data_IF_107300871359
#
_entry.id   IF_107300871359
#
_cell.length_a   1.000
_cell.length_b   1.000
_cell.length_c   1.000
_cell.angle_alpha   90.00
_cell.angle_beta   90.00
_cell.angle_gamma   90.00
#
_symmetry.space_group_name_H-M   'P 1'
#
loop_
_entity.id
_entity.type
_entity.pdbx_description
1 polymer ?
#
# COMPACT_ATOMS: atom_id res chain seq x y z
N UNK A 1 5.54 17.95 -3.33
CA UNK A 1 7.02 18.62 -3.17
C UNK A 1 6.88 18.47 -1.28
N UNK A 2 6.28 19.01 -0.96
CA UNK A 2 5.55 19.24 0.68
C UNK A 2 6.05 17.78 1.65
N UNK A 3 5.52 16.80 0.89
CA UNK A 3 5.55 15.07 1.56
C UNK A 3 7.06 14.78 1.62
N UNK A 4 7.59 14.69 0.69
CA UNK A 4 8.57 13.82 0.91
C UNK A 4 9.66 14.24 1.58
N UNK A 5 9.51 16.04 2.03
CA UNK A 5 10.22 16.81 2.95
C UNK A 5 9.82 16.10 4.91
N UNK A 6 8.62 15.99 4.67
CA UNK A 6 8.44 15.71 6.33
C UNK A 6 9.44 14.50 6.78
N UNK A 7 9.19 13.40 6.27
CA UNK A 7 9.48 12.25 6.66
C UNK A 7 11.50 11.78 6.60
N UNK A 8 12.08 13.18 5.85
CA UNK A 8 13.46 12.61 5.50
C UNK A 8 14.59 12.86 6.93
N UNK A 9 13.92 13.90 7.17
CA UNK A 9 14.65 14.38 8.28
C UNK A 9 14.35 14.13 10.08
N UNK A 10 13.79 13.65 9.91
CA UNK A 10 13.20 12.40 11.54
C UNK A 10 13.26 10.93 11.61
N UNK A 11 13.37 10.69 12.86
CA UNK A 11 12.98 9.24 12.82
C UNK A 11 11.64 8.84 12.83
N UNK A 12 10.86 7.98 12.21
CA UNK A 12 9.59 8.03 11.77
C UNK A 12 9.35 6.27 12.55
N UNK A 13 8.93 6.42 13.55
CA UNK A 13 8.07 5.45 14.43
C UNK A 13 6.52 5.30 14.33
N UNK A 14 6.08 4.38 13.43
CA UNK A 14 4.25 4.37 13.15
C UNK A 14 4.23 3.56 14.74
N UNK A 15 2.74 3.50 14.46
CA UNK A 15 2.01 2.93 15.91
C UNK A 15 2.31 1.73 16.10
N UNK A 16 1.18 0.81 16.70
CA UNK A 16 1.03 -0.44 16.80
C UNK A 16 -0.87 -0.87 16.55
N UNK A 17 -1.00 -2.43 16.68
CA UNK A 17 -2.24 -2.72 16.01
C UNK A 17 -3.18 -1.61 16.62
N UNK A 18 -4.16 -1.37 16.22
CA UNK A 18 -5.77 -0.79 16.69
C UNK A 18 -6.61 -1.45 16.98
N UNK A 19 -6.59 -2.70 16.20
CA UNK A 19 -7.71 -3.64 16.32
C UNK A 19 -7.44 -4.45 18.02
N UNK A 20 -6.15 -4.99 17.91
CA UNK A 20 -5.78 -5.80 19.26
C UNK A 20 -5.52 -4.61 20.82
N UNK A 21 -5.36 -3.39 20.38
CA UNK A 21 -5.85 -2.71 21.49
C UNK A 21 -7.56 -2.44 21.89
N UNK A 22 -8.08 -2.07 20.79
CA UNK A 22 -9.84 -2.19 20.95
C UNK A 22 -10.07 -2.99 21.64
N UNK A 23 -9.51 -4.90 21.37
CA UNK A 23 -9.88 -5.71 22.03
C UNK A 23 -9.90 -6.17 23.69
N UNK A 24 -8.76 -5.45 23.78
CA UNK A 24 -7.89 -5.60 24.86
C UNK A 24 -8.74 -4.38 25.85
N UNK A 25 -9.22 -3.31 25.09
CA UNK A 25 -10.28 -2.80 26.24
C UNK A 25 -11.72 -3.06 26.42
N UNK A 26 -11.95 -4.40 26.12
CA UNK A 26 -13.45 -4.96 25.51
C UNK A 26 -14.25 -4.17 24.49
N UNK A 27 -13.46 -3.84 23.38
CA UNK A 27 -14.52 -3.24 22.51
C UNK A 27 -13.78 -4.21 20.99
N UNK A 28 -14.09 -5.15 21.21
CA UNK A 28 -14.11 -6.19 20.46
C UNK A 28 -15.09 -6.36 19.08
N UNK A 29 -15.33 -6.26 17.90
CA UNK A 29 -15.91 -6.16 17.34
C UNK A 29 -16.15 -6.39 15.65
N UNK A 30 -17.17 -6.45 14.92
CA UNK A 30 -17.13 -7.17 13.93
C UNK A 30 -16.33 -5.23 12.56
N UNK A 31 -16.77 -4.34 13.24
CA UNK A 31 -16.61 -2.80 12.45
C UNK A 31 -15.78 -2.49 13.29
N UNK A 32 -14.95 -2.18 13.58
CA UNK A 32 -13.94 -1.27 14.74
C UNK A 32 -14.04 -0.09 13.99
N UNK A 33 -14.19 0.42 13.25
CA UNK A 33 -14.04 2.05 12.57
C UNK A 33 -15.50 2.65 13.42
N UNK A 34 -16.70 1.58 13.72
CA UNK A 34 -18.20 2.41 14.41
C UNK A 34 -17.69 2.89 16.01
N UNK A 35 -16.37 2.28 16.66
CA UNK A 35 -16.00 2.63 17.99
C UNK A 35 -15.73 4.01 17.81
N UNK A 36 -15.39 5.03 16.51
CA UNK A 36 -15.35 6.44 15.98
C UNK A 36 -16.34 7.15 16.70
N UNK A 37 -17.76 6.51 16.75
CA UNK A 37 -19.35 7.05 16.91
C UNK A 37 -19.22 6.61 18.26
N UNK A 38 -19.46 5.05 18.88
CA UNK A 38 -19.86 4.83 19.71
C UNK A 38 -18.87 5.01 20.95
N UNK A 39 -17.61 4.83 20.91
CA UNK A 39 -16.40 4.43 21.84
C UNK A 39 -14.88 6.05 21.48
N UNK A 40 -15.76 7.26 20.80
CA UNK A 40 -14.68 7.59 20.29
C UNK A 40 -13.34 8.49 21.03
N UNK A 41 -13.74 8.72 22.70
CA UNK A 41 -12.67 9.00 23.02
C UNK A 41 -11.84 8.11 23.93
N UNK A 42 -12.47 7.03 23.39
CA UNK A 42 -11.56 5.52 24.03
C UNK A 42 -10.44 5.03 22.78
N UNK A 43 -11.23 5.28 21.42
CA UNK A 43 -9.96 5.35 20.31
C UNK A 43 -8.94 6.79 20.63
N UNK A 44 -9.38 8.05 20.45
CA UNK A 44 -8.40 8.97 21.35
C UNK A 44 -7.67 8.48 22.70
N UNK A 45 -7.63 7.83 23.60
CA UNK A 45 -6.77 7.71 24.29
C UNK A 45 -5.96 6.55 23.73
N UNK A 46 -6.72 5.66 22.58
CA UNK A 46 -5.22 4.89 22.34
C UNK A 46 -4.52 4.85 21.97
N UNK A 47 -4.73 6.01 20.72
CA UNK A 47 -3.51 7.31 19.94
C UNK A 47 -2.60 7.67 20.83
N UNK A 48 -3.51 8.51 21.89
CA UNK A 48 -2.69 9.23 23.02
C UNK A 48 -1.67 7.60 23.71
N UNK A 49 -1.74 6.65 24.20
CA UNK A 49 -1.06 5.86 24.63
C UNK A 49 0.45 5.13 23.53
N UNK A 50 0.00 5.12 22.33
CA UNK A 50 1.07 5.21 21.07
C UNK A 50 1.78 6.36 21.26
N UNK A 51 1.35 7.39 21.49
CA UNK A 51 2.29 8.81 21.43
C UNK A 51 2.69 9.16 22.69
N UNK A 52 2.84 8.58 23.58
CA UNK A 52 3.48 8.42 25.13
C UNK A 52 4.41 7.05 25.05
N UNK A 53 4.22 6.31 24.16
CA UNK A 53 5.28 5.47 23.87
C UNK A 53 6.33 5.76 22.96
N UNK A 54 5.95 6.51 22.16
CA UNK A 54 7.08 7.21 21.31
C UNK A 54 6.75 7.22 19.59
N UNK A 55 5.31 7.19 19.58
CA UNK A 55 5.41 7.24 18.27
C UNK A 55 5.13 8.70 17.57
N UNK A 56 5.69 8.69 16.39
CA UNK A 56 6.03 10.06 15.81
C UNK A 56 4.50 9.94 14.45
N UNK A 57 4.41 8.79 13.42
CA UNK A 57 3.19 8.93 13.08
C UNK A 57 2.22 7.92 14.13
N UNK A 58 0.53 8.21 13.69
CA UNK A 58 -0.55 7.59 14.26
C UNK A 58 -1.25 7.01 13.16
N UNK A 59 -1.21 5.83 12.92
CA UNK A 59 -2.73 5.31 11.85
C UNK A 59 -4.43 5.55 12.34
N UNK A 60 -5.14 6.05 11.71
CA UNK A 60 -6.45 6.18 12.51
C UNK A 60 -6.89 4.99 12.19
N UNK A 61 -8.43 5.08 13.01
CA UNK A 61 -9.06 3.65 13.10
C UNK A 61 -9.92 3.64 12.33
N UNK A 62 -9.34 3.40 10.86
CA UNK A 62 -10.21 4.15 10.13
C UNK A 62 -9.51 2.61 8.73
N UNK A 63 -9.12 1.43 8.90
CA UNK A 63 -9.00 0.37 7.74
C UNK A 63 -9.82 0.17 6.98
N UNK A 64 -10.85 -0.30 7.43
CA UNK A 64 -11.91 -1.03 6.94
C UNK A 64 -12.80 0.26 6.66
N UNK A 65 -12.77 1.42 6.88
CA UNK A 65 -14.20 3.09 6.59
C UNK A 65 -13.91 3.11 4.88
N UNK A 66 -13.85 1.87 4.49
CA UNK A 66 -14.02 1.98 2.58
C UNK A 66 -15.59 1.80 2.28
N UNK A 67 -16.68 2.30 1.48
CA UNK A 67 -17.90 2.24 1.23
C UNK A 67 -18.23 0.68 0.69
N UNK A 68 -16.82 0.16 0.17
CA UNK A 68 -17.64 -0.98 -0.44
C UNK A 68 -17.30 -2.35 0.63
N UNK A 69 -16.44 -1.82 1.65
CA UNK A 69 -16.26 -3.46 2.94
C UNK A 69 -17.24 -2.52 4.06
N UNK A 70 -17.43 -1.39 4.00
CA UNK A 70 -19.11 -0.72 4.83
C UNK A 70 -19.91 -1.65 4.32
N UNK A 71 -20.18 -1.28 3.17
CA UNK A 71 -21.87 -2.41 2.54
C UNK A 71 -22.25 -4.02 3.27
N UNK A 72 -20.92 -4.58 3.74
CA UNK A 72 -21.43 -5.69 4.36
C UNK A 72 -21.87 -5.56 5.91
N UNK A 73 -21.51 -4.06 5.86
CA UNK A 73 -22.21 -3.61 7.60
C UNK A 73 -23.74 -2.58 7.38
N UNK A 74 -23.80 -2.43 6.18
CA UNK A 74 -25.23 -1.45 5.85
C UNK A 74 -25.01 -0.01 6.09
N UNK A 75 -23.17 0.13 5.96
CA UNK A 75 -22.49 1.53 6.13
C UNK A 75 -21.89 1.98 5.08
N UNK A 76 -22.32 1.86 4.27
CA UNK A 76 -21.53 2.25 2.95
C UNK A 76 -21.60 3.80 2.46
N UNK A 77 -22.62 3.99 3.24
CA UNK A 77 -23.09 5.89 2.79
C UNK A 77 -22.20 6.40 4.09
N UNK A 78 -21.43 5.98 5.08
CA UNK A 78 -21.00 6.99 6.35
C UNK A 78 -19.39 6.76 6.05
N UNK A 79 -19.06 5.84 4.66
CA UNK A 79 -17.69 5.74 4.82
C UNK A 79 -16.90 7.38 4.92
N UNK A 80 -17.32 8.77 4.38
CA UNK A 80 -16.79 9.88 4.36
C UNK A 80 -16.46 10.58 5.50
N UNK A 81 -18.13 9.75 6.17
CA UNK A 81 -18.22 10.10 7.87
C UNK A 81 -17.11 9.57 9.02
N UNK A 82 -16.72 8.27 8.85
CA UNK A 82 -15.76 7.77 9.72
C UNK A 82 -14.85 7.91 9.38
N UNK A 83 -14.54 8.22 7.78
CA UNK A 83 -12.82 8.67 7.70
C UNK A 83 -12.88 10.35 8.26
N UNK A 84 -13.63 11.38 8.66
CA UNK A 84 -13.33 12.39 9.45
C UNK A 84 -13.37 11.88 11.20
N UNK A 85 -14.28 11.58 11.19
CA UNK A 85 -14.18 10.62 13.00
C UNK A 85 -12.56 10.34 12.90
N UNK A 86 -12.21 9.70 12.48
CA UNK A 86 -11.03 9.01 12.51
C UNK A 86 -9.66 9.65 12.78
N UNK A 87 -9.73 10.65 11.75
CA UNK A 87 -8.49 11.82 11.34
C UNK A 87 -9.02 12.63 12.47
N UNK A 88 -10.14 13.07 12.82
CA UNK A 88 -10.25 14.21 14.66
C UNK A 88 -10.07 13.87 15.37
N UNK A 89 -10.23 12.08 15.91
CA UNK A 89 -9.72 11.27 16.95
C UNK A 89 -8.53 11.24 16.96
N UNK A 90 -7.57 10.79 16.35
CA UNK A 90 -6.18 10.93 15.93
C UNK A 90 -5.68 12.54 16.15
N UNK A 91 -5.93 12.78 15.71
CA UNK A 91 -5.45 14.74 15.28
C UNK A 91 -5.91 15.35 16.83
N UNK A 92 -7.03 14.84 17.77
CA UNK A 92 -7.09 15.32 19.25
C UNK A 92 -6.35 14.72 20.39
N UNK A 93 -5.47 13.35 20.17
CA UNK A 93 -4.52 12.91 20.25
C UNK A 93 -2.85 13.50 20.33
N UNK A 94 -2.81 13.75 19.14
CA UNK A 94 -1.41 14.06 18.27
C UNK A 94 -1.01 15.41 18.57
N UNK A 95 -1.78 16.27 18.66
CA UNK A 95 -1.52 17.97 18.38
C UNK A 95 -0.51 18.16 17.32
N UNK A 96 0.76 18.68 17.60
CA UNK A 96 1.73 19.06 17.29
C UNK A 96 2.80 18.04 17.33
N UNK A 97 2.36 16.65 17.94
CA UNK A 97 3.59 15.58 18.78
C UNK A 97 3.83 14.52 17.92
N UNK A 98 3.14 14.41 16.75
CA UNK A 98 2.90 13.28 15.78
C UNK A 98 2.38 13.60 14.93
N UNK A 99 2.64 12.68 13.63
CA UNK A 99 1.71 13.32 12.22
C UNK A 99 0.58 12.43 12.25
N UNK A 100 -0.89 12.08 11.59
CA UNK A 100 -1.82 11.82 11.28
C UNK A 100 -1.78 11.09 9.63
N UNK A 101 -1.49 9.75 10.12
CA UNK A 101 -1.70 9.12 8.76
C UNK A 101 -3.08 8.41 8.69
N UNK A 102 -3.54 8.86 7.71
CA UNK A 102 -5.41 7.80 7.46
C UNK A 102 -5.02 7.11 7.01
N UNK A 103 -4.93 5.80 8.25
CA UNK A 103 -5.38 4.39 7.65
C UNK A 103 -6.38 4.02 6.11
N UNK A 104 -5.94 3.74 5.38
CA UNK A 104 -6.46 3.21 4.19
C UNK A 104 -6.37 1.37 3.87
N UNK A 105 -6.87 0.49 4.18
CA UNK A 105 -7.37 -1.02 4.04
C UNK A 105 -7.83 -0.99 2.81
N UNK A 106 -7.44 -2.54 2.63
CA UNK A 106 -8.19 -3.11 0.98
C UNK A 106 -9.65 -2.81 1.20
N UNK A 107 -10.53 -3.54 0.33
CA UNK A 107 -11.78 -3.24 0.73
C UNK A 107 -12.20 -4.26 0.35
N UNK A 108 -11.85 -5.51 0.70
CA UNK A 108 -11.89 -7.23 1.00
C UNK A 108 -12.74 -7.59 0.18
N UNK A 109 -13.00 -6.98 -1.12
CA UNK A 109 -13.67 -8.04 -2.44
C UNK A 109 -12.40 -7.86 -3.54
N UNK A 110 -12.25 -9.15 -4.15
CA UNK A 110 -11.65 -9.29 -5.67
C UNK A 110 -11.73 -8.26 -6.63
N UNK A 111 -11.23 -7.73 -7.23
CA UNK A 111 -10.88 -7.06 -8.47
C UNK A 111 -11.00 -8.06 -9.79
N UNK A 112 -11.62 -7.09 -10.61
CA UNK A 112 -12.31 -8.61 -12.06
C UNK A 112 -10.42 -8.35 -12.57
N UNK A 113 -10.48 -9.44 -13.32
CA UNK A 113 -11.28 -10.28 -13.57
C UNK A 113 -11.75 -11.48 -12.43
N UNK A 114 -10.94 -11.43 -11.50
CA UNK A 114 -11.23 -12.75 -10.19
C UNK A 114 -12.33 -12.23 -9.21
N UNK A 115 -12.71 -11.42 -9.66
CA UNK A 115 -14.01 -10.70 -8.42
C UNK A 115 -15.26 -9.67 -9.63
N UNK A 116 -15.62 -9.11 -8.83
CA UNK A 116 -16.70 -7.94 -9.29
C UNK A 116 -16.42 -6.23 -8.75
N UNK A 117 -15.13 -6.24 -8.31
CA UNK A 117 -14.81 -4.76 -8.21
C UNK A 117 -14.08 -4.29 -9.51
N UNK A 118 -14.45 -3.42 -10.19
CA UNK A 118 -14.24 -2.46 -10.94
C UNK A 118 -13.09 -1.73 -10.83
N UNK A 119 -12.27 -1.69 -11.59
CA UNK A 119 -11.06 -0.14 -11.17
C UNK A 119 -11.68 1.05 -10.74
N UNK A 120 -12.43 1.11 -11.71
CA UNK A 120 -13.70 2.52 -11.16
C UNK A 120 -14.30 2.58 -10.14
N UNK A 121 -14.78 1.58 -9.68
CA UNK A 121 -15.50 1.10 -8.10
C UNK A 121 -14.41 1.16 -7.34
N UNK A 122 -13.51 0.57 -7.58
CA UNK A 122 -12.48 0.63 -7.07
C UNK A 122 -11.60 2.15 -6.64
N UNK A 123 -11.29 3.12 -7.39
CA UNK A 123 -11.34 3.84 -7.38
C UNK A 123 -11.90 5.24 -6.55
N UNK A 124 -13.24 4.84 -6.98
CA UNK A 124 -14.08 6.25 -6.46
C UNK A 124 -14.14 5.72 -5.17
N UNK A 125 -14.46 4.81 -4.50
CA UNK A 125 -14.57 4.17 -2.65
C UNK A 125 -13.09 4.44 -2.39
N UNK A 126 -11.79 4.38 -2.67
CA UNK A 126 -10.94 5.02 -1.77
C UNK A 126 -10.96 6.56 -2.41
N UNK A 127 -10.98 7.48 -3.16
CA UNK A 127 -11.14 8.77 -3.68
C UNK A 127 -12.04 9.24 -2.92
N UNK A 128 -13.21 9.07 -2.56
CA UNK A 128 -14.36 9.22 -1.56
C UNK A 128 -13.54 9.65 -0.02
N UNK A 129 -13.06 8.37 0.82
CA UNK A 129 -12.33 8.36 1.75
C UNK A 129 -11.10 9.75 2.08
N UNK A 130 -10.18 9.46 0.77
CA UNK A 130 -8.89 10.07 1.03
C UNK A 130 -9.33 11.64 0.64
N UNK A 131 -10.41 11.92 0.15
CA UNK A 131 -10.85 13.17 0.42
C UNK A 131 -11.41 13.96 1.61
N UNK A 132 -12.02 12.87 2.01
CA UNK A 132 -12.83 13.27 3.04
C UNK A 132 -11.64 13.33 4.24
N UNK A 133 -10.59 12.77 4.17
CA UNK A 133 -9.40 12.33 5.43
C UNK A 133 -8.58 14.10 4.99
N UNK A 134 -8.30 14.36 3.99
CA UNK A 134 -7.53 15.47 3.47
C UNK A 134 -8.23 16.80 4.27
N UNK A 135 -9.86 16.76 3.66
CA UNK A 135 -10.17 18.15 4.31
C UNK A 135 -10.13 17.94 5.97
N UNK A 136 -10.32 17.06 6.62
CA UNK A 136 -10.19 16.82 8.00
C UNK A 136 -9.16 17.02 8.42
N UNK A 137 -7.89 17.37 7.56
CA UNK A 137 -6.74 18.02 8.11
C UNK A 137 -5.48 16.43 8.49
N UNK A 138 -5.61 14.93 7.78
CA UNK A 138 -4.77 14.12 7.56
C UNK A 138 -3.29 14.48 7.11
N UNK A 139 -2.16 14.44 7.30
CA UNK A 139 -0.77 14.20 7.02
C UNK A 139 -0.46 13.51 5.53
N UNK A 140 -0.84 12.31 6.30
CA UNK A 140 -0.50 11.46 4.81
C UNK A 140 -1.74 9.96 4.69
N UNK A 141 -1.49 9.52 3.61
CA UNK A 141 -2.55 8.37 3.99
C UNK A 141 -1.46 6.91 4.10
N UNK A 142 -1.64 6.31 5.03
CA UNK A 142 -1.24 4.47 5.28
C UNK A 142 -2.28 4.07 4.34
N UNK A 143 -1.63 3.69 2.77
CA UNK A 143 -2.79 2.74 2.39
C UNK A 143 -2.10 1.28 2.30
N UNK A 144 -2.87 1.01 3.21
CA UNK A 144 -1.66 -0.83 4.32
C UNK A 144 -3.03 -1.81 4.02
N UNK A 145 -1.51 -2.96 3.78
CA UNK A 145 -2.31 -4.00 3.61
C UNK A 145 -3.21 -4.62 2.85
N UNK A 146 -2.18 -4.41 1.43
CA UNK A 146 -2.59 -4.37 -0.04
C UNK A 146 -2.40 -5.51 -0.69
N UNK A 147 -2.88 -6.66 -1.08
CA UNK A 147 -2.82 -7.91 -1.57
C UNK A 147 -3.02 -8.15 -2.91
N UNK A 148 -2.88 -6.68 -3.64
CA UNK A 148 -2.66 -6.97 -5.03
C UNK A 148 -2.46 -5.65 -5.76
N UNK A 149 -1.49 -5.94 -6.69
CA UNK A 149 -1.14 -4.47 -7.43
C UNK A 149 -1.94 -3.38 -7.88
N UNK A 150 -3.40 -4.18 -8.42
CA UNK A 150 -4.16 -3.43 -9.09
C UNK A 150 -5.10 -2.37 -8.36
N UNK A 151 -5.40 -3.34 -7.02
CA UNK A 151 -6.44 -2.41 -6.19
C UNK A 151 -5.11 -1.51 -5.46
N UNK A 152 -4.28 -1.69 -5.08
CA UNK A 152 -2.95 -0.69 -4.33
C UNK A 152 -3.10 0.48 -5.07
N UNK A 153 -2.50 0.36 -6.46
CA UNK A 153 -2.43 1.22 -7.69
C UNK A 153 -3.99 2.21 -7.90
N UNK A 154 -5.10 1.49 -7.47
CA UNK A 154 -6.13 2.34 -7.40
C UNK A 154 -6.38 3.13 -5.92
N UNK A 155 -6.27 2.46 -5.30
CA UNK A 155 -5.75 3.62 -4.22
C UNK A 155 -5.09 4.07 -4.27
N UNK A 156 -3.56 4.66 -4.53
CA UNK A 156 -2.42 5.21 -4.73
C UNK A 156 -2.76 6.80 -5.38
N UNK A 157 -3.46 6.09 -6.96
CA UNK A 157 -3.97 7.19 -7.62
C UNK A 157 -4.88 7.65 -6.89
N UNK A 158 -6.09 7.16 -5.98
CA UNK A 158 -7.46 7.82 -5.60
C UNK A 158 -6.70 9.27 -3.87
N UNK A 159 -5.93 8.62 -3.57
CA UNK A 159 -5.16 9.63 -2.50
C UNK A 159 -4.39 10.75 -3.52
N UNK A 160 -3.62 9.93 -4.40
CA UNK A 160 -2.71 11.05 -4.97
C UNK A 160 -3.78 12.15 -6.01
N UNK A 161 -4.67 11.91 -6.38
CA UNK A 161 -5.75 12.69 -6.70
C UNK A 161 -7.02 13.35 -5.89
N UNK A 162 -6.53 13.45 -4.57
CA UNK A 162 -7.33 13.40 -3.52
C UNK A 162 -6.29 14.85 -3.13
N UNK A 163 -5.08 15.09 -3.57
CA UNK A 163 -3.73 15.74 -2.36
C UNK A 163 -2.96 14.54 -1.38
N UNK A 164 -3.22 13.97 -1.22
CA UNK A 164 -3.25 13.31 -0.21
C UNK A 164 -2.00 12.91 -0.19
N UNK A 165 -0.66 12.96 0.59
CA UNK A 165 0.52 12.07 0.43
C UNK A 165 0.21 10.90 0.80
N UNK A 166 0.72 9.51 0.44
CA UNK A 166 0.72 8.46 0.96
C UNK A 166 2.02 7.34 0.93
N UNK A 167 1.87 6.35 2.09
CA UNK A 167 3.23 5.71 1.88
C UNK A 167 2.19 3.98 1.39
N UNK A 168 2.46 3.44 0.80
CA UNK A 168 2.13 2.13 0.02
C UNK A 168 2.56 0.58 0.61
N UNK A 169 1.66 0.15 1.49
CA UNK A 169 2.33 -1.03 2.19
C UNK A 169 1.23 -2.27 1.29
N UNK A 170 2.73 -3.66 1.30
CA UNK A 170 1.82 -4.13 1.06
C UNK A 170 2.04 -5.72 2.14
N UNK A 171 0.74 -6.92 2.11
CA UNK A 171 1.30 -7.70 2.92
C UNK A 171 1.37 -9.55 1.92
N UNK A 172 2.20 -10.52 2.71
CA UNK A 172 2.90 -11.32 1.96
C UNK A 172 2.39 -12.58 2.87
N UNK A 173 2.50 -13.29 1.72
CA UNK A 173 1.90 -14.90 2.39
C UNK A 173 3.37 -15.46 2.56
N UNK A 174 3.02 -16.83 3.22
CA UNK A 174 4.78 -17.65 3.59
C UNK A 174 5.72 -18.16 2.50
N UNK A 175 5.28 -17.61 0.62
CA UNK A 175 5.46 -17.76 -0.45
C UNK A 175 6.54 -17.13 -0.35
N UNK A 176 6.53 -15.33 0.03
CA UNK A 176 6.85 -14.34 -0.21
C UNK A 176 5.94 -13.70 -1.29
N UNK A 177 4.98 -13.82 -1.77
CA UNK A 177 3.77 -13.04 -2.56
C UNK A 177 2.88 -12.88 -2.12
N UNK A 178 2.21 -11.46 -2.51
CA UNK A 178 0.73 -11.21 -2.36
C UNK A 178 -0.02 -12.50 -2.36
N UNK A 179 -1.74 -12.36 -1.99
CA UNK A 179 -2.53 -13.42 -1.86
C UNK A 179 -2.94 -13.18 -4.00
N UNK A 180 -2.75 -12.00 -4.08
CA UNK A 180 -2.69 -12.20 -5.75
C UNK A 180 -1.96 -12.94 -6.79
N UNK A 181 -0.56 -12.96 -5.44
CA UNK A 181 0.92 -14.12 -6.74
C UNK A 181 1.95 -12.47 -6.66
N UNK A 182 1.84 -11.50 -6.44
CA UNK A 182 2.11 -10.37 -6.87
C UNK A 182 3.76 -10.57 -6.00
N UNK A 183 4.64 -10.26 -7.11
CA UNK A 183 6.07 -10.09 -6.37
C UNK A 183 6.68 -8.50 -5.53
N UNK A 184 7.57 -9.22 -4.42
CA UNK A 184 7.80 -7.97 -3.45
C UNK A 184 8.44 -7.10 -4.76
N UNK A 185 9.51 -7.39 -6.06
CA UNK A 185 10.06 -6.21 -6.54
C UNK A 185 9.02 -5.59 -7.44
N UNK A 186 7.88 -6.69 -8.11
CA UNK A 186 6.96 -5.71 -8.77
C UNK A 186 6.20 -4.40 -7.74
N UNK A 187 5.96 -5.06 -6.85
CA UNK A 187 5.53 -3.59 -5.82
C UNK A 187 6.22 -2.59 -5.31
N UNK A 188 7.77 -2.75 -5.62
CA UNK A 188 8.62 -1.88 -5.05
C UNK A 188 8.93 -0.77 -6.46
N UNK A 189 8.69 -1.56 -7.70
CA UNK A 189 8.76 -0.93 -8.77
C UNK A 189 7.24 -0.25 -9.30
N UNK A 190 6.40 -0.68 -8.71
CA UNK A 190 4.93 -0.08 -8.36
C UNK A 190 5.07 1.19 -7.44
N UNK A 191 5.14 1.15 -6.13
CA UNK A 191 5.24 2.25 -5.60
C UNK A 191 6.01 3.60 -6.23
N UNK A 192 7.33 2.91 -6.39
CA UNK A 192 8.19 4.31 -6.90
C UNK A 192 7.95 5.04 -8.19
N UNK A 193 6.36 4.32 -9.41
CA UNK A 193 6.10 4.52 -9.92
C UNK A 193 5.12 5.48 -10.44
N UNK A 194 4.07 4.90 -8.69
CA UNK A 194 3.09 5.63 -8.02
C UNK A 194 3.97 7.21 -7.74
N UNK A 195 4.69 7.35 -7.30
CA UNK A 195 5.47 8.53 -6.72
C UNK A 195 5.30 8.29 -4.77
N UNK A 196 4.81 6.94 -4.25
CA UNK A 196 4.45 7.06 -2.94
C UNK A 196 5.65 7.61 -1.84
N UNK A 197 5.07 8.21 -0.87
CA UNK A 197 6.38 8.57 0.20
C UNK A 197 7.71 7.96 0.55
N UNK A 198 7.13 6.45 0.93
CA UNK A 198 7.95 5.37 1.35
C UNK A 198 6.73 4.29 0.80
N UNK A 199 8.02 3.29 0.94
CA UNK A 199 7.37 1.84 0.65
C UNK A 199 7.42 0.91 1.94
N UNK A 200 6.40 0.14 1.91
CA UNK A 200 5.87 -0.31 3.69
C UNK A 200 5.76 -1.79 3.47
N UNK A 201 5.76 -2.64 4.55
CA UNK A 201 5.22 -4.29 4.73
C UNK A 201 4.23 -4.22 5.93
N UNK A 202 3.43 -4.93 5.86
CA UNK A 202 2.95 -4.83 7.23
C UNK A 202 2.00 -6.54 7.42
N UNK A 203 2.00 -6.85 8.19
CA UNK A 203 0.69 -8.01 8.58
C UNK A 203 1.29 -9.19 7.76
N UNK A 204 2.64 -9.43 7.48
CA UNK A 204 2.92 -10.34 6.53
C UNK A 204 3.68 -11.77 7.55
N UNK A 205 3.49 -12.04 9.00
CA UNK A 205 3.65 -12.34 9.39
C UNK A 205 4.45 -11.73 11.02
N UNK A 206 5.49 -12.24 11.47
CA UNK A 206 6.68 -11.58 12.61
C UNK A 206 7.79 -11.46 11.11
N UNK A 207 8.63 -10.45 12.39
CA UNK A 207 9.50 -10.06 11.80
C UNK A 207 10.34 -11.13 11.17
N UNK A 208 10.81 -12.27 11.40
CA UNK A 208 11.69 -13.35 10.29
C UNK A 208 11.14 -13.37 8.99
N UNK A 209 9.43 -13.30 8.87
CA UNK A 209 8.81 -13.39 7.34
C UNK A 209 8.81 -12.55 6.64
N UNK A 210 9.35 -11.26 7.52
CA UNK A 210 9.25 -9.83 6.42
C UNK A 210 11.25 -9.45 6.33
N UNK A 211 11.31 -9.97 6.54
CA UNK A 211 13.29 -10.03 5.87
C UNK A 211 13.82 -10.03 4.40
N UNK A 212 13.22 -11.28 3.68
CA UNK A 212 13.37 -11.53 2.34
C UNK A 212 12.11 -10.28 1.65
N UNK A 213 11.11 -9.70 2.37
CA UNK A 213 10.42 -8.60 1.62
C UNK A 213 11.70 -7.11 1.73
N UNK A 214 11.65 -7.10 3.00
CA UNK A 214 12.44 -6.16 3.05
C UNK A 214 14.04 -5.43 2.19
N UNK A 215 14.48 -6.86 2.45
CA UNK A 215 15.97 -7.09 1.32
C UNK A 215 15.72 -7.15 0.12
N UNK A 216 14.44 -7.37 -0.70
CA UNK A 216 13.98 -7.38 -1.65
C UNK A 216 14.01 -6.04 -2.49
N UNK A 217 12.73 -4.93 -1.34
CA UNK A 217 12.77 -3.87 -1.57
C UNK A 217 14.00 -2.63 -1.43
N UNK A 218 15.26 -3.30 -0.95
CA UNK A 218 15.94 -2.66 -0.71
C UNK A 218 16.99 -2.14 -2.25
N UNK A 219 16.72 -3.48 -3.03
CA UNK A 219 17.04 -3.34 -3.94
C UNK A 219 16.65 -2.89 -5.14
N UNK A 220 15.34 -3.26 -5.05
CA UNK A 220 14.53 -2.49 -6.28
C UNK A 220 13.71 -1.06 -5.85
N UNK A 221 13.83 -0.50 -4.32
CA UNK A 221 13.19 0.89 -4.57
C UNK A 221 14.20 2.08 -3.73
N UNK A 222 14.28 3.48 -4.37
CA UNK A 222 15.15 4.61 -4.00
C UNK A 222 14.38 4.90 -2.89
N UNK A 223 12.62 4.40 -2.59
CA UNK A 223 12.03 4.85 -1.27
C UNK A 223 12.81 4.71 -0.10
N UNK A 224 12.23 5.49 0.78
CA UNK A 224 12.05 5.06 2.25
C UNK A 224 11.68 3.65 2.54
N UNK A 225 11.96 3.02 3.60
CA UNK A 225 11.21 1.47 4.06
C UNK A 225 10.88 1.23 5.02
N UNK A 226 9.48 1.08 4.92
CA UNK A 226 9.14 0.81 6.73
C UNK A 226 8.62 -0.86 6.51
N UNK A 227 9.07 -0.88 7.69
CA UNK A 227 8.41 -2.80 8.11
C UNK A 227 7.22 -2.79 9.35
N UNK A 228 6.49 -2.88 9.32
CA UNK A 228 5.25 -3.12 10.41
C UNK A 228 4.87 -4.59 10.67
N UNK A 229 5.54 -5.60 11.55
CA UNK A 229 5.38 -7.07 11.93
C UNK A 229 4.25 -6.60 12.89
N UNK A 230 3.69 -7.98 12.55
CA UNK A 230 2.76 -9.02 13.70
C UNK A 230 3.96 -8.85 14.79
N UNK A 231 3.13 -9.06 16.29
CA UNK A 231 4.04 -9.64 17.00
C UNK A 231 3.79 -10.85 17.23
N UNK A 232 4.39 -11.49 15.81
CA UNK A 232 4.12 -12.87 15.75
C UNK A 232 3.53 -13.66 14.96
N UNK A 233 3.41 -15.01 14.50
CA UNK A 233 2.17 -15.34 14.09
C UNK A 233 1.08 -15.90 14.84
N UNK A 234 -0.02 -15.15 15.23
CA UNK A 234 -0.68 -15.41 15.92
C UNK A 234 -1.50 -16.42 16.24
N UNK A 235 -1.88 -16.88 17.36
CA UNK A 235 -2.09 -18.57 18.07
C UNK A 235 -3.62 -18.21 18.96
N UNK A 236 -4.10 -19.36 18.98
CA UNK A 236 -5.11 -19.50 19.83
C UNK A 236 -4.93 -20.19 20.80
N UNK A 237 -4.82 -19.95 21.91
CA UNK A 237 -4.56 -20.06 23.22
C UNK A 237 -6.12 -19.80 24.31
N UNK A 238 -6.23 -21.21 24.81
CA UNK A 238 -8.00 -21.04 25.61
C UNK A 238 -8.59 -20.24 24.95
N UNK A 239 -9.02 -20.32 23.69
CA UNK A 239 -9.74 -19.66 22.82
C UNK A 239 -9.74 -17.66 22.90
N UNK A 240 -8.69 -17.20 22.87
CA UNK A 240 -7.93 -16.27 23.00
C UNK A 240 -7.08 -16.30 22.09
N UNK A 241 -6.78 -15.03 21.03
CA UNK A 241 -5.78 -14.86 20.32
C UNK A 241 -5.02 -14.18 21.03
N UNK A 242 -3.53 -14.74 20.52
CA UNK A 242 -2.36 -14.53 21.54
C UNK A 242 -1.10 -14.42 20.52
N UNK A 243 -0.11 -13.47 20.69
CA UNK A 243 0.93 -13.55 19.80
C UNK A 243 2.24 -13.37 20.74
N UNK A 244 3.15 -14.16 20.08
CA UNK A 244 4.33 -14.95 21.02
C UNK A 244 5.19 -13.99 21.13
N UNK A 245 5.66 -12.59 20.68
CA UNK A 245 6.41 -12.30 20.51
C UNK A 245 6.11 -10.96 22.00
N UNK A 246 7.01 -10.84 23.36
CA UNK A 246 7.17 -10.00 23.93
C UNK A 246 7.46 -8.31 23.82
N UNK A 247 7.10 -7.45 24.30
CA UNK A 247 8.45 -5.98 23.84
C UNK A 247 9.90 -6.29 23.73
N UNK A 248 10.67 -7.01 24.96
CA UNK A 248 11.58 -7.25 24.39
C UNK A 248 12.10 -8.36 23.63
N UNK A 249 11.49 -9.34 23.30
CA UNK A 249 11.69 -10.48 22.53
C UNK A 249 11.82 -10.41 21.33
N UNK A 250 11.21 -9.46 20.81
CA UNK A 250 11.02 -8.73 19.65
C UNK A 250 11.95 -7.79 19.21
N UNK A 251 12.76 -7.08 19.88
CA UNK A 251 13.70 -6.00 19.64
C UNK A 251 15.31 -6.95 18.58
N UNK A 252 15.61 -8.12 18.61
CA UNK A 252 16.70 -8.77 17.83
C UNK A 252 16.35 -8.95 17.13
N UNK A 253 14.58 -9.23 17.03
CA UNK A 253 14.21 -9.69 15.07
C UNK A 253 14.24 -8.11 14.15
N UNK A 254 13.62 -6.89 15.41
CA UNK A 254 13.45 -5.89 14.90
C UNK A 254 14.96 -5.13 13.73
N UNK A 255 15.89 -5.32 15.31
CA UNK A 255 17.25 -5.15 14.30
C UNK A 255 17.55 -5.36 13.06
N UNK A 256 17.24 -6.53 12.72
CA UNK A 256 17.65 -7.56 11.67
C UNK A 256 16.96 -6.90 10.74
N UNK A 257 15.54 -6.19 11.18
CA UNK A 257 14.92 -5.98 9.93
C UNK A 257 15.22 -4.66 9.57
N UNK A 258 16.43 -3.56 10.45
CA UNK A 258 17.00 -2.61 10.37
C UNK A 258 18.07 -2.43 9.58
N UNK A 259 18.89 -3.66 9.96
CA UNK A 259 19.65 -3.94 9.37
C UNK A 259 19.98 -4.03 7.66
N UNK A 260 18.54 -5.40 7.70
CA UNK A 260 18.30 -5.27 6.07
C UNK A 260 17.92 -4.04 5.53
N UNK A 261 17.29 -3.04 5.91
CA UNK A 261 17.51 -1.66 5.35
C UNK A 261 15.69 -1.00 5.99
N UNK A 262 14.95 -1.59 7.03
CA UNK A 262 14.12 -0.82 7.47
C UNK A 262 14.66 0.54 7.75
N UNK A 263 14.10 1.65 7.21
CA UNK A 263 14.55 2.74 7.68
C UNK A 263 13.26 3.76 8.72
N UNK A 264 12.52 3.06 8.69
CA UNK A 264 10.64 3.23 9.45
C UNK A 264 10.59 2.32 9.88
N UNK A 265 9.99 1.88 11.20
CA UNK A 265 9.23 0.66 11.60
C UNK A 265 8.40 1.30 12.58
N UNK A 266 7.60 0.37 12.67
CA UNK A 266 6.25 0.12 13.79
C UNK A 266 5.51 -1.49 14.46
N UNK A 267 4.67 -1.27 14.24
CA UNK A 267 4.06 -2.81 14.63
C UNK A 267 2.39 -2.95 13.80
N UNK A 268 2.12 -3.84 13.64
CA UNK A 268 1.02 -4.29 13.10
C UNK A 268 0.17 -5.37 14.36
N UNK A 269 -0.80 -6.65 13.87
CA UNK A 269 -1.44 -7.10 14.87
C UNK A 269 -0.48 -7.73 15.89
N UNK A 270 -1.04 -8.03 17.52
CA UNK A 270 0.00 -8.03 18.84
C UNK A 270 0.66 -7.17 19.00
N UNK A 271 0.88 -5.97 18.44
CA UNK A 271 1.94 -4.81 19.10
C UNK A 271 1.30 -3.95 20.00
N UNK A 272 1.81 -3.36 20.89
CA UNK A 272 1.07 -2.62 21.99
C UNK A 272 2.04 -1.04 22.26
N UNK A 273 1.66 -0.24 22.73
CA UNK A 273 2.25 0.62 23.67
C UNK A 273 3.84 0.30 24.15
N UNK A 274 3.70 -0.98 24.92
CA UNK A 274 5.27 -1.72 25.06
C UNK A 274 6.08 -1.63 24.55
N UNK A 275 5.39 -2.60 22.97
CA UNK A 275 5.91 -2.65 21.99
C UNK A 275 7.19 -1.31 21.39
N UNK A 276 5.80 -0.23 21.21
CA UNK A 276 6.27 1.28 20.01
C UNK A 276 7.44 1.77 21.38
N UNK A 277 7.03 1.62 22.77
CA UNK A 277 8.45 2.04 23.50
C UNK A 277 10.08 1.43 23.32
N UNK A 278 10.22 -0.14 23.30
CA UNK A 278 10.71 -0.75 23.24
C UNK A 278 11.49 -0.13 21.93
N UNK A 279 10.78 -0.34 20.93
CA UNK A 279 11.13 0.03 19.30
C UNK A 279 11.83 1.37 19.36
N UNK A 280 11.14 2.51 20.21
CA UNK A 280 12.04 3.88 20.43
C UNK A 280 13.22 3.69 21.10
N UNK A 281 13.80 2.63 21.58
CA UNK A 281 15.19 2.29 21.93
C UNK A 281 16.31 2.16 20.63
N UNK A 282 15.52 1.21 19.67
CA UNK A 282 16.42 1.24 18.53
C UNK A 282 16.92 2.51 17.72
N UNK A 283 17.88 2.11 16.83
CA UNK A 283 18.56 3.00 16.48
C UNK A 283 18.65 2.81 14.88
N UNK A 284 17.37 3.40 14.41
CA UNK A 284 17.46 3.53 12.81
C UNK A 284 16.81 5.11 12.53
N UNK A 285 16.78 5.30 10.98
CA UNK A 285 16.42 5.85 10.43
C UNK A 285 16.96 5.95 9.06
N UNK A 286 15.87 7.24 8.03
CA UNK A 286 16.28 7.35 6.78
C UNK A 286 17.92 7.04 6.70
N UNK A 287 18.24 6.77 5.75
CA UNK A 287 19.51 6.33 4.90
C UNK A 287 19.19 6.75 3.53
N UNK A 288 20.51 7.20 2.90
CA UNK A 288 20.30 7.80 1.67
C UNK A 288 20.41 6.80 0.60
N UNK A 289 19.68 6.39 -0.45
CA UNK A 289 19.25 5.15 -0.91
C UNK A 289 20.29 5.84 -2.59
N UNK A 290 20.67 4.68 -3.31
CA UNK A 290 21.00 5.37 -4.42
C UNK A 290 19.57 5.22 -5.30
N UNK A 291 19.89 6.35 -6.12
CA UNK A 291 18.93 6.27 -7.06
C UNK A 291 19.23 4.97 -8.40
N UNK A 292 17.84 4.31 -8.48
CA UNK A 292 18.30 3.23 -8.87
C UNK A 292 17.75 3.69 -10.50
N UNK A 293 18.11 2.59 -11.79
CA UNK A 293 17.30 3.06 -13.00
C UNK A 293 15.92 3.19 -13.10
N UNK A 294 15.52 3.68 -14.40
CA UNK A 294 14.07 3.19 -14.14
C UNK A 294 13.34 1.69 -14.56
N UNK A 295 12.63 1.01 -14.04
CA UNK A 295 12.17 -0.15 -14.74
C UNK A 295 10.45 0.03 -14.32
N UNK A 296 10.26 -0.95 -15.42
CA UNK A 296 8.51 -1.67 -15.35
C UNK A 296 8.66 -2.75 -14.62
N UNK A 297 7.23 -3.05 -14.47
CA UNK A 297 6.88 -4.28 -13.66
C UNK A 297 5.46 -5.10 -14.58
N UNK A 298 5.40 -6.17 -14.65
CA UNK A 298 3.66 -7.22 -14.22
C UNK A 298 3.79 -7.40 -12.85
N UNK A 299 2.57 -8.10 -12.80
CA UNK A 299 2.54 -8.66 -11.17
C UNK A 299 3.88 -9.81 -10.88
N UNK A 300 4.31 -9.89 -11.86
CA UNK A 300 5.51 -11.08 -11.73
C UNK A 300 7.07 -11.23 -12.10
N UNK A 301 7.17 -9.83 -12.82
CA UNK A 301 8.41 -9.59 -13.54
C UNK A 301 8.83 -8.74 -13.75
N UNK A 302 9.97 -7.78 -13.84
CA UNK A 302 10.40 -6.44 -13.17
C UNK A 302 11.38 -6.62 -14.43
N UNK A 303 11.52 -5.31 -15.53
CA UNK A 303 12.58 -5.29 -16.49
C UNK A 303 12.78 -3.91 -16.70
N UNK A 304 14.31 -3.46 -16.70
CA UNK A 304 14.66 -2.00 -16.38
C UNK A 304 14.82 -1.77 -18.00
N UNK A 305 14.30 -0.12 -18.13
CA UNK A 305 14.23 1.11 -19.34
C UNK A 305 15.58 0.33 -20.37
N UNK A 306 16.42 0.28 -19.66
CA UNK A 306 18.06 0.27 -20.25
C UNK A 306 17.98 -1.17 -21.34
N UNK A 307 16.74 -2.01 -20.97
CA UNK A 307 17.16 -3.73 -21.29
C UNK A 307 16.16 -3.61 -22.61
N UNK A 308 15.11 -2.75 -22.56
CA UNK A 308 14.11 -2.44 -23.75
C UNK A 308 14.22 -2.11 -25.11
N UNK A 309 14.91 -2.95 -25.92
CA UNK A 309 15.54 -2.71 -27.41
C UNK A 309 14.74 -3.74 -27.92
N UNK A 310 14.11 -3.02 -29.03
CA UNK A 310 14.13 -3.64 -30.45
C UNK A 310 12.80 -4.85 -29.74
N UNK A 311 12.06 -4.14 -28.99
CA UNK A 311 10.54 -4.84 -28.32
C UNK A 311 9.94 -5.55 -29.29
N UNK A 312 9.33 -7.02 -29.40
CA UNK A 312 7.89 -7.12 -30.76
C UNK A 312 6.94 -6.32 -30.23
N UNK A 313 5.89 -5.70 -31.44
CA UNK A 313 4.67 -5.09 -31.46
C UNK A 313 3.87 -5.98 -31.80
N UNK A 314 2.42 -5.88 -31.00
CA UNK A 314 1.59 -7.12 -30.92
C UNK A 314 0.32 -6.15 -30.17
N UNK A 315 -0.61 -6.94 -30.69
CA UNK A 315 -1.91 -6.11 -30.72
C UNK A 315 -2.06 -6.93 -29.14
N UNK A 316 -3.06 -7.04 -28.58
CA UNK A 316 -3.80 -7.48 -27.29
C UNK A 316 -4.20 -8.46 -27.01
N UNK A 317 -4.65 -9.19 -28.34
CA UNK A 317 -4.83 -10.39 -28.81
C UNK A 317 -3.55 -11.30 -29.27
N UNK A 318 -2.74 -10.68 -29.95
CA UNK A 318 -1.63 -11.73 -30.11
C UNK A 318 -0.56 -11.86 -28.48
N UNK A 319 -0.64 -10.94 -28.04
CA UNK A 319 0.46 -10.93 -27.06
C UNK A 319 -0.16 -12.21 -26.47
N UNK A 320 -1.28 -12.32 -25.93
CA UNK A 320 -2.08 -13.71 -25.42
C UNK A 320 -0.96 -15.05 -25.42
N UNK A 321 -0.62 -15.60 -26.50
CA UNK A 321 -0.27 -15.97 -27.28
C UNK A 321 1.07 -16.09 -27.80
N UNK A 322 1.94 -14.96 -27.02
CA UNK A 322 3.28 -15.01 -27.20
C UNK A 322 4.05 -15.49 -26.03
N UNK A 323 5.08 -16.50 -26.55
CA UNK A 323 5.66 -17.28 -26.58
C UNK A 323 7.58 -16.74 -26.36
N UNK A 324 7.95 -15.50 -26.87
CA UNK A 324 9.36 -15.12 -27.01
C UNK A 324 9.81 -14.96 -25.90
N UNK A 325 11.13 -14.70 -26.27
CA UNK A 325 12.43 -14.28 -25.11
C UNK A 325 12.37 -13.17 -24.53
N UNK A 326 11.19 -12.03 -25.22
CA UNK A 326 12.20 -10.08 -24.99
C UNK A 326 11.57 -10.33 -23.37
N UNK A 327 12.02 -9.48 -23.17
CA UNK A 327 12.06 -8.94 -21.33
C UNK A 327 10.91 -8.12 -20.84
N UNK A 328 9.98 -7.34 -22.32
CA UNK A 328 8.21 -6.72 -22.49
C UNK A 328 8.40 -6.93 -23.71
N UNK A 329 6.68 -6.93 -23.89
CA UNK A 329 6.02 -6.45 -25.52
C UNK A 329 5.87 -5.04 -25.36
N UNK A 330 5.47 -4.51 -26.71
CA UNK A 330 4.98 -3.33 -27.04
C UNK A 330 3.53 -3.81 -26.91
N UNK A 331 2.23 -3.22 -26.99
CA UNK A 331 1.21 -3.59 -26.75
C UNK A 331 0.74 -2.06 -28.04
N UNK A 332 0.24 -2.53 -29.00
CA UNK A 332 -0.48 -1.22 -29.48
C UNK A 332 -1.90 -1.51 -29.89
N UNK A 333 -2.44 0.35 -29.71
CA UNK A 333 -3.42 0.25 -28.85
C UNK A 333 -4.67 1.43 -30.32
N UNK A 334 -3.68 1.41 -31.12
CA UNK A 334 -4.18 2.12 -32.61
C UNK A 334 -5.78 1.44 -32.74
N UNK A 335 -6.66 2.24 -32.68
CA UNK A 335 -7.53 2.01 -33.54
C UNK A 335 -8.69 1.20 -32.41
N UNK A 336 -8.29 1.14 -31.19
CA UNK A 336 -8.97 0.03 -29.73
C UNK A 336 -10.01 1.43 -29.17
N UNK A 337 -10.82 0.96 -28.56
CA UNK A 337 -11.61 2.10 -27.95
C UNK A 337 -11.10 1.30 -26.47
N UNK A 338 -11.62 2.35 -25.60
CA UNK A 338 -10.94 2.34 -24.03
C UNK A 338 -11.61 1.41 -23.12
N UNK A 339 -12.80 0.62 -23.50
CA UNK A 339 -13.65 -0.26 -22.79
C UNK A 339 -13.19 -1.40 -23.54
N UNK A 340 -12.93 -1.49 -24.70
CA UNK A 340 -12.12 -2.76 -25.84
C UNK A 340 -11.01 -3.14 -24.71
N UNK A 341 -10.10 -2.04 -24.59
CA UNK A 341 -8.84 -2.40 -24.51
C UNK A 341 -8.76 -2.97 -23.21
N UNK A 342 -9.86 -1.95 -22.15
CA UNK A 342 -9.29 -2.42 -20.51
C UNK A 342 -10.00 -4.03 -20.64
N UNK A 343 -10.76 -4.20 -21.23
CA UNK A 343 -11.21 -5.49 -20.79
C UNK A 343 -10.81 -6.28 -21.31
N UNK A 344 -9.81 -6.60 -22.70
CA UNK A 344 -9.02 -7.39 -23.10
C UNK A 344 -7.39 -7.34 -22.48
N UNK A 345 -7.29 -6.27 -21.50
CA UNK A 345 -6.26 -6.07 -20.83
C UNK A 345 -6.55 -6.71 -19.82
N UNK A 346 -7.27 -7.20 -19.02
CA UNK A 346 -7.90 -7.67 -17.97
C UNK A 346 -7.47 -9.42 -17.82
N UNK A 347 -7.87 -10.14 -19.54
CA UNK A 347 -7.91 -10.95 -19.88
C UNK A 347 -6.45 -11.45 -19.67
N UNK A 348 -5.63 -10.66 -20.65
CA UNK A 348 -4.22 -10.75 -21.14
C UNK A 348 -3.39 -10.72 -19.78
N UNK A 349 -3.79 -10.18 -18.89
CA UNK A 349 -2.53 -9.99 -17.86
C UNK A 349 -2.57 -10.87 -16.61
N UNK A 350 -3.78 -12.00 -16.99
CA UNK A 350 -3.78 -13.16 -16.63
C UNK A 350 -2.83 -14.32 -17.19
N UNK A 351 -2.87 -14.50 -18.32
CA UNK A 351 -2.11 -14.93 -18.87
C UNK A 351 -0.51 -15.08 -19.09
N UNK A 352 -0.01 -13.42 -19.55
CA UNK A 352 1.18 -13.08 -19.81
C UNK A 352 1.82 -12.33 -18.37
N UNK A 353 2.81 -12.83 -18.21
CA UNK A 353 3.95 -12.37 -17.20
C UNK A 353 4.56 -11.02 -17.55
N UNK A 354 4.82 -11.02 -18.98
CA UNK A 354 6.11 -10.04 -19.00
C UNK A 354 5.42 -8.93 -18.83
N UNK A 355 6.21 -7.61 -18.53
CA UNK A 355 5.99 -6.51 -18.25
C UNK A 355 5.55 -5.79 -19.72
N UNK A 356 4.33 -4.90 -19.64
CA UNK A 356 4.15 -4.60 -20.87
C UNK A 356 4.54 -2.84 -21.26
N UNK A 357 4.16 -2.57 -22.80
CA UNK A 357 4.89 -1.11 -22.94
C UNK A 357 3.72 -1.00 -23.98
N UNK A 358 2.43 0.03 -23.81
CA UNK A 358 1.58 0.59 -24.33
C UNK A 358 1.86 1.89 -25.70
N UNK A 359 1.48 1.62 -26.54
CA UNK A 359 1.81 2.69 -27.62
C UNK A 359 0.30 3.05 -27.98
N UNK A 360 0.12 4.09 -29.02
CA UNK A 360 -1.01 4.82 -29.23
C UNK A 360 -1.37 6.33 -29.19
N UNK A 361 -2.29 6.66 -30.38
CA UNK A 361 -2.44 8.22 -30.61
C UNK A 361 -3.24 8.49 -29.77
N UNK A 362 -4.09 7.76 -29.53
CA UNK A 362 -5.69 8.10 -28.68
C UNK A 362 -4.87 7.72 -26.82
N UNK A 363 -5.33 9.11 -26.55
CA UNK A 363 -4.53 9.16 -25.10
C UNK A 363 -5.25 8.88 -24.10
N UNK A 364 -6.47 8.84 -24.35
CA UNK A 364 -7.59 8.89 -23.32
C UNK A 364 -7.63 6.93 -23.41
N UNK A 365 -7.66 6.09 -24.29
CA UNK A 365 -7.53 4.85 -24.55
C UNK A 365 -6.12 4.29 -23.42
N UNK A 366 -5.15 5.31 -24.22
CA UNK A 366 -4.24 4.79 -23.17
C UNK A 366 -3.82 5.41 -21.88
N UNK A 367 -4.70 6.14 -21.14
CA UNK A 367 -4.80 6.00 -19.71
C UNK A 367 -5.90 5.36 -19.27
N UNK A 368 -6.55 4.78 -19.46
CA UNK A 368 -7.64 4.27 -19.13
C UNK A 368 -6.59 2.42 -18.74
N UNK A 369 -5.95 2.20 -20.11
CA UNK A 369 -5.07 0.86 -19.92
C UNK A 369 -4.18 1.05 -18.84
N UNK A 370 -3.33 2.35 -18.87
CA UNK A 370 -2.26 2.60 -17.93
C UNK A 370 -3.30 2.67 -16.48
N UNK A 371 -3.53 3.43 -16.35
CA UNK A 371 -4.47 3.09 -14.96
C UNK A 371 -4.97 1.75 -14.63
N UNK A 372 -6.01 0.99 -15.65
CA UNK A 372 -6.07 -0.77 -15.36
C UNK A 372 -5.36 -1.78 -15.60
N UNK A 373 -4.08 -1.36 -15.66
CA UNK A 373 -2.69 -2.71 -15.59
C UNK A 373 -2.21 -2.84 -14.65
N UNK A 374 -1.88 -4.14 -14.03
CA UNK A 374 -1.12 -4.79 -12.33
C UNK A 374 0.03 -4.40 -12.66
N UNK A 375 0.57 -3.21 -12.52
CA UNK A 375 2.36 -3.20 -12.48
C UNK A 375 2.15 -1.78 -13.24
N UNK A 376 3.64 -1.31 -13.17
CA UNK A 376 4.07 -0.59 -13.87
C UNK A 376 4.06 -0.40 -15.03
N UNK A 377 3.41 -0.01 -16.01
CA UNK A 377 3.96 0.26 -17.70
C UNK A 377 4.85 0.72 -18.18
N UNK A 378 5.54 0.74 -19.10
CA UNK A 378 5.91 1.55 -20.29
C UNK A 378 4.86 2.08 -21.18
N UNK A 379 5.34 3.54 -21.33
CA UNK A 379 4.51 4.17 -22.75
C UNK A 379 5.79 4.75 -23.71
N UNK A 380 4.96 4.83 -24.44
CA UNK A 380 5.84 5.30 -25.88
C UNK A 380 5.69 7.01 -25.83
N UNK A 381 6.13 7.95 -25.96
CA UNK A 381 6.11 9.50 -25.91
C UNK A 381 5.45 10.19 -25.47
N UNK A 382 4.80 9.80 -24.29
CA UNK A 382 3.77 10.25 -23.52
C UNK A 382 4.13 10.74 -22.30
N UNK A 383 5.10 11.30 -21.92
CA UNK A 383 5.60 11.43 -20.44
C UNK A 383 4.74 11.90 -19.17
N UNK A 384 4.15 13.26 -19.77
CA UNK A 384 3.10 13.64 -18.64
C UNK A 384 1.80 12.52 -18.32
N UNK A 385 1.25 11.43 -19.09
CA UNK A 385 0.20 11.18 -18.69
C UNK A 385 1.45 9.24 -18.29
N UNK A 386 1.96 8.98 -18.80
CA UNK A 386 3.63 8.12 -17.45
C UNK A 386 2.95 8.66 -15.65
N UNK A 387 3.39 9.81 -15.63
CA UNK A 387 3.03 10.69 -14.36
C UNK A 387 2.23 10.27 -13.75
N UNK A 388 1.20 10.73 -14.96
CA UNK A 388 0.12 10.78 -14.13
C UNK A 388 -0.76 9.19 -13.49
N UNK A 389 -0.70 8.56 -14.34
CA UNK A 389 -0.67 6.95 -14.31
C UNK A 389 -0.27 5.34 -13.67
N UNK A 390 1.23 6.38 -13.08
CA UNK A 390 2.20 5.16 -11.97
C UNK A 390 3.03 4.39 -13.44
N UNK A 391 3.43 5.25 -14.36
CA UNK A 391 3.63 4.25 -15.32
C UNK A 391 4.97 5.11 -15.66
N UNK A 392 6.52 4.50 -16.79
CA UNK A 392 7.12 4.91 -17.18
C UNK A 392 7.50 5.63 -18.41
N UNK A 393 8.08 6.61 -19.00
CA UNK A 393 8.08 7.27 -19.81
C UNK A 393 9.22 6.40 -21.05
N UNK A 394 8.91 6.50 -21.75
CA UNK A 394 10.36 5.64 -23.06
C UNK A 394 10.16 5.88 -24.43
#
# INVERSE_FOLDING_TARGET
MKSANIMINRRVLFDGGMGTQLTARGLAGNCPEMHLVDDFDEVVKIHADYIAAGATVVTTNTFGANAVKLKKHGLADRAAELARLGVQAARKAAGDKALVAFDMGPTGELMEPFGTLSCTAAYDAYYQQAQAAQAAGADLAMIETMSSLLEAKQAALAAHDAGLPFVLSFTFEGNNRTLMGDAPEACAVLAGALGACMLATNCSGGPEQMLPIIDAYAQYSSLPLLCEPNAGLPRVVGGITTFPYSPENMLDPMRALIAAGADAIGGCCGTTPAHIAAFNTLEFGYKPRPQLAAMICSSRNVARVSELHDLPRLTLDDAADYDGDAPAVIIDLSGVDADDACEQLMDLTSMIYLPLVFSGDDEAVLKAVLRAYPGAAGVLGHAVLAAECGAVAL
#
